data_IF_817531791964
#
_entry.id   IF_817531791964
#
_cell.length_a   1.000
_cell.length_b   1.000
_cell.length_c   1.000
_cell.angle_alpha   90.00
_cell.angle_beta   90.00
_cell.angle_gamma   90.00
#
_symmetry.space_group_name_H-M   'P 1'
#
loop_
_entity.id
_entity.type
_entity.pdbx_description
1 polymer ?
#
# COMPACT_ATOMS: atom_id res chain seq x y z
N UNK A 1 10.68 -2.30 -13.07
CA UNK A 1 9.47 -2.05 -13.64
C UNK A 1 9.75 -0.74 -13.85
N UNK A 2 9.02 0.05 -15.02
CA UNK A 2 9.32 1.16 -16.18
C UNK A 2 8.77 2.02 -14.97
N UNK A 3 8.92 3.51 -14.96
CA UNK A 3 7.81 5.00 -14.71
C UNK A 3 6.34 4.27 -15.33
N UNK A 4 6.08 4.11 -16.59
CA UNK A 4 4.84 3.64 -17.26
C UNK A 4 4.42 2.67 -16.79
N UNK A 5 5.14 1.48 -16.47
CA UNK A 5 4.12 0.17 -16.30
C UNK A 5 3.46 0.55 -15.05
N UNK A 6 4.08 1.37 -13.98
CA UNK A 6 3.48 1.49 -12.78
C UNK A 6 2.16 2.48 -12.43
N UNK A 7 2.33 3.50 -13.34
CA UNK A 7 1.67 4.51 -14.13
C UNK A 7 0.11 3.58 -14.32
N UNK A 8 0.33 2.54 -15.60
CA UNK A 8 -0.64 1.92 -16.17
C UNK A 8 -1.57 1.32 -14.81
N UNK A 9 -0.60 0.36 -13.96
CA UNK A 9 -1.18 -0.25 -13.48
C UNK A 9 -1.70 0.75 -12.11
N UNK A 10 -1.54 1.88 -11.68
CA UNK A 10 -2.27 3.16 -10.45
C UNK A 10 -3.21 3.27 -11.64
N UNK A 11 -3.48 3.47 -12.95
CA UNK A 11 -4.35 3.78 -13.96
C UNK A 11 -5.80 2.38 -13.98
N UNK A 12 -5.51 1.39 -14.01
CA UNK A 12 -6.22 0.05 -14.44
C UNK A 12 -6.45 -0.03 -13.08
N UNK A 13 -6.22 0.23 -11.61
CA UNK A 13 -7.11 -0.29 -10.53
C UNK A 13 -7.72 0.88 -9.93
N UNK A 14 -8.30 1.64 -10.89
CA UNK A 14 -9.54 2.77 -10.64
C UNK A 14 -9.18 3.41 -9.24
N UNK A 15 -8.44 2.79 -8.20
CA UNK A 15 -8.44 3.76 -6.97
C UNK A 15 -7.29 3.56 -6.04
N UNK A 16 -6.81 4.32 -5.25
CA UNK A 16 -5.36 4.54 -4.53
C UNK A 16 -5.63 4.42 -2.93
N UNK A 17 -5.21 2.98 -2.44
CA UNK A 17 -5.57 3.53 -0.50
C UNK A 17 -4.52 4.58 -0.16
N UNK A 18 -5.02 5.38 0.31
CA UNK A 18 -4.03 6.20 1.63
C UNK A 18 -4.13 5.53 3.22
N UNK A 19 -3.15 4.99 3.61
CA UNK A 19 -2.99 4.36 4.90
C UNK A 19 -1.87 5.33 5.83
N UNK A 20 -2.27 5.37 6.92
CA UNK A 20 -1.89 6.22 7.95
C UNK A 20 -2.08 4.95 9.18
N UNK A 21 -0.93 4.69 9.90
CA UNK A 21 -1.16 3.14 10.73
C UNK A 21 -0.52 3.74 12.20
N UNK A 22 -0.27 3.10 13.49
CA UNK A 22 0.21 3.58 14.32
C UNK A 22 1.69 2.85 14.73
N UNK A 23 1.34 1.27 14.33
CA UNK A 23 2.62 0.56 14.48
C UNK A 23 2.52 -0.40 13.05
N UNK A 24 3.59 -1.10 12.82
CA UNK A 24 3.85 -1.85 11.58
C UNK A 24 2.98 -3.10 11.36
N UNK A 25 2.25 -4.03 12.69
CA UNK A 25 1.95 -5.02 12.45
C UNK A 25 0.34 -4.72 12.24
N UNK A 26 -0.40 -3.67 11.76
CA UNK A 26 -1.38 -3.24 11.62
C UNK A 26 -1.35 -3.18 10.23
N UNK A 27 -0.49 -2.72 9.53
CA UNK A 27 -0.13 -2.46 7.79
C UNK A 27 -0.51 -3.60 7.43
N UNK A 28 0.70 -4.77 7.70
CA UNK A 28 0.28 -6.23 6.85
C UNK A 28 -0.97 -6.41 6.57
N UNK A 29 -2.11 -6.22 7.92
CA UNK A 29 -2.84 -7.34 7.49
C UNK A 29 -4.17 -6.37 7.10
N UNK A 30 -3.84 -5.08 7.44
CA UNK A 30 -4.72 -3.96 6.00
C UNK A 30 -4.71 -4.12 4.84
N UNK A 31 -3.24 -4.22 4.70
CA UNK A 31 -2.56 -4.49 2.99
C UNK A 31 -3.54 -5.61 2.84
N UNK A 32 -3.35 -6.92 3.25
CA UNK A 32 -4.35 -8.16 3.04
C UNK A 32 -5.60 -7.58 2.75
N UNK A 33 -6.22 -7.10 3.81
CA UNK A 33 -7.53 -6.48 3.38
C UNK A 33 -8.13 -6.38 2.50
N UNK A 34 -7.16 -5.41 2.09
CA UNK A 34 -7.58 -4.30 0.95
C UNK A 34 -7.45 -4.85 -0.13
N UNK A 35 -6.07 -6.08 -0.41
CA UNK A 35 -6.08 -6.73 -1.56
C UNK A 35 -6.88 -7.46 -1.62
N UNK A 36 -7.53 -8.35 -0.74
CA UNK A 36 -8.57 -9.19 -1.21
C UNK A 36 -9.98 -8.72 -1.18
N UNK A 37 -10.11 -7.25 -1.31
CA UNK A 37 -11.18 -6.09 -1.71
C UNK A 37 -11.49 -5.93 -2.73
N UNK A 38 -10.29 -6.06 -3.55
CA UNK A 38 -9.67 -5.58 -5.04
C UNK A 38 -9.15 -4.18 -4.95
N UNK A 39 -8.13 -3.83 -4.01
CA UNK A 39 -7.55 -2.59 -3.94
C UNK A 39 -5.85 -3.05 -4.20
N UNK A 40 -5.37 -2.48 -5.18
CA UNK A 40 -4.47 -3.22 -5.63
C UNK A 40 -2.80 -2.32 -5.50
N UNK A 41 -3.43 -0.89 -4.75
CA UNK A 41 -2.65 0.13 -5.09
C UNK A 41 -2.22 1.07 -3.68
N UNK A 42 -1.12 0.90 -2.44
CA UNK A 42 -1.64 1.56 -1.32
C UNK A 42 -0.11 2.56 -1.08
N UNK A 43 -1.04 3.52 -0.97
CA UNK A 43 -0.16 4.73 -0.73
C UNK A 43 0.25 4.92 1.21
N UNK A 44 1.87 4.28 1.71
CA UNK A 44 1.82 4.58 3.37
C UNK A 44 2.48 5.94 3.70
N UNK A 45 1.52 6.39 4.54
CA UNK A 45 1.94 7.76 4.95
C UNK A 45 3.72 7.33 5.57
N UNK A 46 4.87 8.18 5.79
CA UNK A 46 5.97 8.17 6.60
C UNK A 46 5.77 8.28 7.59
N UNK A 47 4.92 9.19 8.04
CA UNK A 47 5.06 9.33 9.14
C UNK A 47 4.30 8.65 10.30
N UNK A 48 4.48 7.43 9.82
CA UNK A 48 3.99 5.78 10.60
C UNK A 48 5.67 5.38 10.92
N UNK A 49 5.55 5.18 12.21
CA UNK A 49 7.05 4.76 12.83
C UNK A 49 7.11 3.13 11.90
N UNK A 50 7.91 2.50 11.51
CA UNK A 50 8.53 1.55 11.09
C UNK A 50 7.70 1.48 9.68
N UNK A 51 7.58 2.21 8.91
CA UNK A 51 6.66 2.44 7.66
C UNK A 51 7.99 1.63 6.43
N UNK A 52 8.88 2.35 6.20
CA UNK A 52 9.82 1.05 5.45
C UNK A 52 10.09 -0.38 5.75
N UNK A 53 10.12 -0.94 7.07
CA UNK A 53 10.04 -2.15 7.58
C UNK A 53 8.52 -2.67 7.48
N UNK A 54 7.38 -2.12 7.37
CA UNK A 54 6.24 -2.33 7.21
C UNK A 54 5.96 -3.06 5.69
N UNK A 55 6.25 -2.40 5.06
CA UNK A 55 6.49 -2.30 3.13
C UNK A 55 7.31 -3.57 3.16
N UNK A 56 8.15 -3.38 3.22
CA UNK A 56 9.21 -4.86 2.99
C UNK A 56 8.88 -5.96 3.53
N UNK A 57 7.67 -6.29 4.82
CA UNK A 57 6.84 -7.36 5.22
C UNK A 57 5.54 -7.58 4.65
N UNK A 58 5.03 -6.92 3.81
CA UNK A 58 3.43 -6.60 3.19
C UNK A 58 3.77 -7.51 2.38
#
# INVERSE_FOLDING_TARGET
MGKTSVVLRLMDSGALGIIRVKGTQDLVQIAKALYAGGLYCLEITMTTPGALRAIEDA
#
